data_IF_177902018079
#
_entry.id   IF_177902018079
#
_cell.length_a   1.000
_cell.length_b   1.000
_cell.length_c   1.000
_cell.angle_alpha   90.00
_cell.angle_beta   90.00
_cell.angle_gamma   90.00
#
_symmetry.space_group_name_H-M   'P 1'
#
loop_
_entity.id
_entity.type
_entity.pdbx_description
1 polymer ?
#
# COMPACT_ATOMS: atom_id res chain seq x y z
N UNK A 1 62.89 21.75 37.80
CA UNK A 1 62.67 20.90 37.47
C UNK A 1 60.96 20.57 37.91
N UNK A 2 60.44 20.28 36.90
CA UNK A 2 58.86 19.61 36.83
C UNK A 2 57.91 20.05 37.58
N UNK A 3 56.34 19.77 37.33
CA UNK A 3 55.62 19.67 36.63
C UNK A 3 53.79 20.27 36.01
N UNK A 4 53.47 20.06 35.16
CA UNK A 4 51.73 19.81 35.56
C UNK A 4 50.54 19.82 36.39
N UNK A 5 49.59 20.23 35.66
CA UNK A 5 48.85 20.63 34.50
C UNK A 5 47.42 20.74 34.93
N UNK A 6 46.63 21.85 33.95
CA UNK A 6 45.56 21.44 33.15
C UNK A 6 43.91 20.85 33.69
N UNK A 7 43.45 22.30 33.66
CA UNK A 7 41.96 22.34 33.45
C UNK A 7 41.11 20.91 33.14
N UNK A 8 39.52 20.61 33.29
CA UNK A 8 38.52 20.40 32.82
C UNK A 8 36.88 20.96 33.22
N UNK A 9 36.46 21.53 32.07
CA UNK A 9 34.74 21.70 32.47
C UNK A 9 34.12 22.22 31.23
N UNK A 10 34.04 22.04 29.89
CA UNK A 10 33.15 21.98 29.02
C UNK A 10 32.66 20.66 28.18
N UNK A 11 31.49 20.06 28.16
CA UNK A 11 30.72 19.61 26.88
C UNK A 11 29.27 19.20 27.38
N UNK A 12 28.41 19.76 27.12
CA UNK A 12 26.68 19.79 27.12
C UNK A 12 26.65 20.59 25.64
N UNK A 13 26.74 20.58 24.66
CA UNK A 13 26.44 20.85 23.35
C UNK A 13 26.04 20.26 22.03
N UNK A 14 26.63 18.82 22.35
CA UNK A 14 26.54 17.90 21.05
C UNK A 14 25.59 17.05 20.47
N UNK A 15 24.72 16.29 21.80
CA UNK A 15 23.92 15.37 21.88
C UNK A 15 22.88 15.82 21.29
N UNK A 16 22.24 16.99 21.35
CA UNK A 16 20.98 16.97 20.99
C UNK A 16 20.83 17.12 19.30
N UNK A 17 21.86 17.24 18.21
CA UNK A 17 21.79 17.19 17.07
C UNK A 17 21.36 16.05 16.76
N UNK A 18 22.42 15.49 17.20
CA UNK A 18 21.94 13.56 16.74
C UNK A 18 20.26 13.53 16.75
N UNK A 19 19.67 13.34 17.78
CA UNK A 19 18.32 12.77 18.05
C UNK A 19 17.36 13.75 17.51
N UNK A 20 17.75 15.21 17.08
CA UNK A 20 17.27 15.96 16.50
C UNK A 20 17.13 16.01 14.79
N UNK A 21 18.69 15.46 14.63
CA UNK A 21 18.44 14.91 12.96
C UNK A 21 17.74 13.63 12.80
N UNK A 22 17.92 12.49 13.65
CA UNK A 22 17.24 11.41 13.71
C UNK A 22 15.70 11.59 13.77
N UNK A 23 14.84 12.37 14.51
CA UNK A 23 13.91 12.98 14.48
C UNK A 23 13.22 13.55 13.49
N UNK A 24 14.00 14.23 12.51
CA UNK A 24 13.96 15.18 11.39
C UNK A 24 13.99 14.15 10.04
N UNK A 25 15.00 13.22 10.17
CA UNK A 25 14.74 12.27 8.89
C UNK A 25 13.71 11.02 9.13
N UNK A 26 13.60 11.04 10.06
CA UNK A 26 12.03 10.16 10.62
C UNK A 26 10.88 10.82 9.95
N UNK A 27 10.56 12.41 9.93
CA UNK A 27 10.12 13.14 9.16
C UNK A 27 10.47 13.81 8.21
N UNK A 28 10.95 13.15 6.87
CA UNK A 28 10.55 13.39 5.93
C UNK A 28 10.36 12.02 5.03
N UNK A 29 9.18 12.06 5.91
CA UNK A 29 8.59 10.41 6.63
C UNK A 29 7.49 10.64 5.22
N UNK A 30 7.19 9.08 5.52
CA UNK A 30 6.07 8.63 5.03
C UNK A 30 4.74 9.50 5.13
N UNK A 31 3.86 9.63 4.02
CA UNK A 31 3.02 10.62 3.81
C UNK A 31 1.30 10.29 4.02
N UNK A 32 0.62 9.89 4.91
CA UNK A 32 -0.77 9.94 4.66
C UNK A 32 -1.26 10.54 3.44
N UNK A 33 -1.99 9.86 2.23
CA UNK A 33 -3.26 10.26 1.85
C UNK A 33 -4.36 10.88 1.85
N UNK A 34 -4.51 11.04 3.68
CA UNK A 34 -5.44 11.74 4.26
C UNK A 34 -6.96 11.30 3.59
N UNK A 35 -7.48 9.85 3.18
CA UNK A 35 -8.52 8.99 2.72
C UNK A 35 -8.55 8.30 4.15
N UNK A 36 -10.08 8.04 4.85
CA UNK A 36 -10.47 7.04 5.90
C UNK A 36 -11.02 6.28 5.65
N UNK A 37 -10.34 5.76 4.36
CA UNK A 37 -11.14 4.54 3.47
C UNK A 37 -10.09 3.77 2.62
N UNK A 38 -10.13 2.59 2.45
CA UNK A 38 -9.32 2.22 0.81
C UNK A 38 -9.99 1.34 0.48
N UNK A 39 -10.03 1.39 -1.20
CA UNK A 39 -10.36 0.30 -1.57
C UNK A 39 -9.36 -0.72 -2.47
N UNK A 40 -9.66 -1.88 -2.59
CA UNK A 40 -8.64 -2.86 -2.92
C UNK A 40 -9.71 -3.89 -3.65
N UNK A 41 -8.46 -4.16 -4.97
CA UNK A 41 -9.26 -4.68 -5.94
C UNK A 41 -8.23 -6.28 -6.34
N UNK A 42 -7.14 -6.56 -5.77
CA UNK A 42 -6.37 -7.40 -5.87
C UNK A 42 -6.03 -8.15 -4.71
N UNK A 43 -4.69 -8.81 -4.49
CA UNK A 43 -4.14 -9.22 -3.25
C UNK A 43 -4.29 -9.22 -1.66
N UNK A 44 -4.43 -7.90 -2.01
CA UNK A 44 -5.17 -7.02 -0.32
C UNK A 44 -6.70 -7.24 0.06
N UNK A 45 -7.16 -8.04 -0.59
CA UNK A 45 -8.80 -8.31 -0.40
C UNK A 45 -9.06 -9.77 0.58
N UNK A 46 -10.21 -9.68 0.99
CA UNK A 46 -10.03 -10.96 1.53
C UNK A 46 -10.17 -12.16 1.23
N UNK A 47 -9.12 -13.04 1.62
CA UNK A 47 -8.78 -14.77 1.12
C UNK A 47 -7.12 -14.09 0.01
N UNK A 48 -7.08 -13.05 -0.51
CA UNK A 48 -6.04 -12.91 -1.31
C UNK A 48 -4.74 -13.08 -0.25
N UNK A 49 -3.80 -13.43 -1.24
CA UNK A 49 -1.80 -13.67 -0.72
C UNK A 49 -1.45 -12.67 0.49
N UNK A 50 -2.10 -11.27 0.50
CA UNK A 50 -1.49 -10.03 1.03
C UNK A 50 -2.75 -9.86 1.98
N UNK A 51 -4.24 -10.78 2.73
CA UNK A 51 -5.18 -10.45 2.94
C UNK A 51 -4.99 -9.17 3.74
N UNK A 52 -6.00 -8.49 3.77
CA UNK A 52 -5.67 -6.52 4.68
C UNK A 52 -6.17 -6.90 6.27
N UNK A 53 -6.48 -8.42 6.53
CA UNK A 53 -7.20 -8.64 8.02
C UNK A 53 -5.45 -9.49 8.40
N UNK A 54 -4.36 -9.57 7.72
CA UNK A 54 -3.07 -10.05 8.56
C UNK A 54 -2.69 -9.01 9.01
N UNK A 55 -3.01 -7.87 8.27
CA UNK A 55 -1.89 -6.28 8.58
C UNK A 55 -2.83 -5.67 9.59
N UNK A 56 -4.17 -5.70 9.78
CA UNK A 56 -4.81 -5.16 10.83
C UNK A 56 -6.52 -6.57 11.26
N UNK A 57 -5.79 -6.93 12.68
CA UNK A 57 -6.79 -8.37 12.80
C UNK A 57 -8.27 -7.46 13.23
N UNK A 58 -8.73 -8.41 12.60
CA UNK A 58 -10.17 -8.20 12.59
C UNK A 58 -11.05 -6.66 12.42
N UNK A 59 -10.28 -6.05 11.50
CA UNK A 59 -10.55 -5.51 10.42
C UNK A 59 -11.87 -5.64 9.45
N UNK A 60 -13.39 -5.32 9.40
CA UNK A 60 -14.37 -5.57 8.73
C UNK A 60 -14.66 -4.55 7.72
N UNK A 61 -14.62 -5.39 6.51
CA UNK A 61 -15.05 -4.96 5.22
C UNK A 61 -16.44 -4.05 5.51
N UNK A 62 -16.80 -2.84 4.95
CA UNK A 62 -17.51 -1.33 5.05
C UNK A 62 -18.16 -1.61 4.17
N UNK A 63 -18.05 -2.23 2.79
CA UNK A 63 -19.04 -2.44 2.01
C UNK A 63 -17.66 -2.90 0.45
N UNK A 64 -18.68 -2.37 -0.63
CA UNK A 64 -17.93 -3.15 -1.96
C UNK A 64 -18.37 -1.69 -3.00
N UNK A 65 -17.98 -1.47 -4.07
CA UNK A 65 -17.59 -0.56 -5.06
C UNK A 65 -17.08 -1.46 -6.48
N UNK A 66 -17.18 -0.44 -7.67
CA UNK A 66 -16.80 -0.94 -8.80
C UNK A 66 -15.72 0.39 -9.10
N UNK A 67 -14.46 -0.02 -9.50
CA UNK A 67 -13.39 0.76 -10.21
C UNK A 67 -13.50 0.62 -11.61
N UNK A 68 -13.43 2.07 -12.01
CA UNK A 68 -13.61 2.35 -13.86
C UNK A 68 -12.29 1.92 -14.07
N UNK A 69 -11.87 1.37 -15.33
CA UNK A 69 -10.56 1.05 -15.58
C UNK A 69 -9.65 0.07 -16.68
N UNK A 70 -8.80 -0.16 -16.78
CA UNK A 70 -8.15 -1.49 -16.89
C UNK A 70 -7.52 -2.71 -16.36
N UNK A 71 -7.87 -3.72 -16.43
CA UNK A 71 -7.49 -4.44 -15.51
C UNK A 71 -6.12 -5.54 -16.07
N UNK A 72 -5.32 -5.48 -15.57
CA UNK A 72 -3.86 -6.20 -16.07
C UNK A 72 -3.17 -7.32 -14.85
N UNK A 73 -2.58 -8.66 -15.52
CA UNK A 73 -1.92 -9.56 -14.94
C UNK A 73 -0.33 -9.37 -14.76
N UNK A 74 0.09 -8.79 -13.63
CA UNK A 74 1.16 -8.66 -13.59
C UNK A 74 1.84 -10.11 -13.08
N UNK A 75 1.39 -10.89 -13.50
CA UNK A 75 2.07 -12.76 -12.89
C UNK A 75 1.18 -13.02 -11.07
N UNK A 76 1.78 -12.37 -10.23
CA UNK A 76 1.07 -12.92 -8.57
C UNK A 76 0.08 -11.39 -7.81
N UNK A 77 0.24 -10.55 -8.62
CA UNK A 77 -0.64 -9.57 -8.45
C UNK A 77 -1.04 -8.71 -9.37
N UNK A 78 -2.11 -8.01 -9.25
CA UNK A 78 -3.18 -7.55 -10.91
C UNK A 78 -2.39 -5.74 -10.52
N UNK A 79 -2.39 -5.54 -11.84
CA UNK A 79 -2.38 -4.16 -12.30
C UNK A 79 -3.64 -3.23 -12.35
N UNK A 80 -4.32 -2.18 -11.74
CA UNK A 80 -5.17 -1.63 -12.05
C UNK A 80 -4.69 -0.08 -12.70
N UNK A 81 -4.73 0.07 -13.98
CA UNK A 81 -4.75 1.63 -15.13
C UNK A 81 -6.33 1.81 -14.35
N UNK A 82 -6.35 3.19 -13.95
CA UNK A 82 -7.83 4.06 -14.01
C UNK A 82 -8.14 4.39 -15.30
N UNK A 83 -7.26 4.50 -16.32
CA UNK A 83 -7.90 4.13 -17.84
C UNK A 83 -8.38 3.30 -18.36
N UNK A 84 -9.79 3.61 -18.86
CA UNK A 84 -10.57 2.24 -19.67
C UNK A 84 -12.28 2.45 -18.70
N UNK A 85 -12.68 1.80 -19.42
CA UNK A 85 -14.22 1.66 -19.19
C UNK A 85 -14.79 0.06 -18.71
N UNK A 86 -13.79 -0.64 -18.19
CA UNK A 86 -14.22 -1.84 -17.47
C UNK A 86 -14.31 -1.84 -16.48
N UNK A 87 -15.15 -2.33 -15.22
CA UNK A 87 -15.53 -2.24 -14.11
C UNK A 87 -14.71 -3.21 -13.43
N UNK A 88 -14.13 -3.11 -12.41
CA UNK A 88 -13.12 -3.75 -11.47
C UNK A 88 -13.96 -3.60 -9.74
N UNK A 89 -14.31 -5.04 -9.28
CA UNK A 89 -14.56 -5.16 -8.10
C UNK A 89 -13.84 -4.77 -7.15
N UNK A 90 -14.16 -4.07 -6.18
CA UNK A 90 -13.34 -3.69 -5.00
C UNK A 90 -14.08 -3.70 -3.96
N UNK A 91 -13.46 -4.16 -2.50
CA UNK A 91 -13.30 -4.53 -1.25
C UNK A 91 -13.38 -2.72 -0.50
N UNK A 92 -14.27 -2.38 0.27
CA UNK A 92 -13.55 -0.88 1.10
C UNK A 92 -13.80 -1.16 2.15
N UNK A 93 -12.81 -1.04 2.89
CA UNK A 93 -12.00 -0.72 4.20
C UNK A 93 -11.46 0.25 5.20
N UNK A 94 -12.04 0.39 6.23
CA UNK A 94 -11.62 1.56 7.53
C UNK A 94 -9.98 2.02 7.31
N UNK A 95 -9.31 2.61 7.32
CA UNK A 95 -8.10 2.74 7.04
C UNK A 95 -7.19 3.95 7.96
N UNK A 96 -6.30 3.49 8.63
CA UNK A 96 -5.58 3.99 9.68
C UNK A 96 -4.44 4.60 8.95
N UNK A 97 -3.89 5.28 9.32
CA UNK A 97 -2.61 5.66 8.86
C UNK A 97 -1.18 4.59 9.17
N UNK A 98 -1.61 4.09 10.26
CA UNK A 98 -0.62 2.99 10.59
C UNK A 98 -0.91 1.72 9.68
N UNK A 99 -1.98 1.53 9.11
CA UNK A 99 -2.54 0.60 8.39
C UNK A 99 -2.12 0.87 6.45
N UNK A 100 -2.37 1.86 6.16
CA UNK A 100 -1.88 2.72 5.20
C UNK A 100 -0.21 2.57 4.73
N UNK A 101 0.61 3.19 5.86
CA UNK A 101 2.06 2.49 5.90
C UNK A 101 2.41 1.31 5.51
N UNK A 102 1.58 0.41 6.39
CA UNK A 102 1.72 -0.67 5.69
C UNK A 102 1.45 -1.22 4.43
N UNK A 103 0.71 -1.12 4.27
CA UNK A 103 0.29 -1.22 2.75
C UNK A 103 0.81 -0.56 1.48
N UNK A 104 1.43 0.56 1.70
CA UNK A 104 2.83 1.00 1.23
C UNK A 104 3.88 0.76 0.97
N UNK A 105 4.32 0.10 1.87
CA UNK A 105 5.51 -1.23 2.17
C UNK A 105 5.04 -2.77 1.60
N UNK A 106 3.97 -2.88 1.23
CA UNK A 106 3.91 -4.08 0.12
C UNK A 106 3.41 -3.66 -0.98
N UNK A 107 3.02 -2.58 -1.38
CA UNK A 107 2.86 -1.92 -2.88
C UNK A 107 4.11 -0.97 -3.37
N UNK A 108 5.37 -1.24 -2.81
CA UNK A 108 6.30 -0.96 -3.08
C UNK A 108 6.45 0.42 -2.88
N UNK A 109 5.74 1.70 -1.81
CA UNK A 109 5.63 3.02 -2.08
C UNK A 109 6.58 3.46 -0.96
N UNK A 110 6.88 2.07 -0.06
CA UNK A 110 7.68 2.83 1.09
C UNK A 110 8.40 1.48 1.40
N UNK A 111 9.54 1.48 2.33
CA UNK A 111 10.85 2.78 2.16
C UNK A 111 11.20 3.38 1.37
N UNK A 112 11.24 2.58 0.00
CA UNK A 112 12.00 2.79 -1.26
C UNK A 112 10.42 2.63 -2.22
N UNK A 113 10.73 3.97 -3.12
CA UNK A 113 9.57 3.39 -4.39
C UNK A 113 10.12 2.95 -5.28
N UNK A 114 9.14 1.76 -5.23
CA UNK A 114 9.66 0.63 -6.69
C UNK A 114 8.75 1.48 -7.99
N UNK A 115 8.18 2.11 -8.10
CA UNK A 115 7.48 3.17 -9.40
C UNK A 115 6.78 2.50 -9.97
N UNK A 116 5.98 1.03 -9.25
CA UNK A 116 5.18 0.21 -9.77
C UNK A 116 3.35 1.29 -9.88
N UNK A 117 3.24 1.60 -8.37
CA UNK A 117 1.82 2.16 -8.14
C UNK A 117 2.00 3.11 -7.84
N UNK A 118 1.35 4.00 -7.89
CA UNK A 118 0.68 5.46 -7.13
C UNK A 118 -0.66 5.27 -6.41
N UNK A 119 -0.79 6.36 -5.40
CA UNK A 119 -1.66 6.59 -4.73
C UNK A 119 -2.56 7.71 -5.45
N UNK A 120 -4.30 6.97 -5.76
CA UNK A 120 -5.23 8.02 -5.88
C UNK A 120 -5.94 8.02 -4.68
N UNK A 121 -6.92 9.20 -4.81
CA UNK A 121 -7.79 9.53 -3.88
C UNK A 121 -9.05 9.54 -4.80
N UNK A 122 -9.97 8.99 -4.73
CA UNK A 122 -11.63 8.84 -5.60
C UNK A 122 -12.37 8.65 -3.89
N UNK A 123 -13.61 9.76 -4.75
CA UNK A 123 -14.82 9.70 -4.59
C UNK A 123 -15.74 8.73 -5.45
N UNK A 124 -15.87 7.64 -4.28
CA UNK A 124 -17.04 6.75 -4.93
C UNK A 124 -17.94 6.15 -4.14
N UNK A 125 -19.01 5.75 -4.97
CA UNK A 125 -20.05 5.10 -4.42
C UNK A 125 -20.29 3.87 -3.58
N UNK A 126 -20.44 3.79 -2.52
CA UNK A 126 -19.98 2.71 -1.84
C UNK A 126 -21.27 1.31 -1.46
N UNK A 127 -21.13 0.82 -1.93
CA UNK A 127 -22.76 -0.41 -1.27
C UNK A 127 -21.93 -0.86 -0.13
N UNK A 128 -22.69 -0.34 0.91
CA UNK A 128 -22.11 -0.98 2.46
C UNK A 128 -23.00 -2.12 2.95
N UNK A 129 -22.26 -2.98 3.51
CA UNK A 129 -22.95 -3.84 4.20
C UNK A 129 -24.09 -3.76 5.03
N UNK A 130 -24.58 -2.64 5.60
CA UNK A 130 -25.85 -2.18 6.10
C UNK A 130 -26.75 -1.77 5.20
N UNK A 131 -26.94 -2.52 3.59
CA UNK A 131 -27.40 -1.71 2.59
C UNK A 131 -27.68 -0.56 1.60
N UNK A 132 -27.33 0.22 2.81
CA UNK A 132 -26.82 1.43 2.07
C UNK A 132 -25.79 1.44 1.19
N UNK A 133 -26.42 2.94 0.20
CA UNK A 133 -25.11 3.34 -0.62
C UNK A 133 -24.93 4.67 -0.19
N UNK A 134 -23.42 5.00 0.30
CA UNK A 134 -23.06 6.52 0.63
C UNK A 134 -21.39 6.91 -0.48
N UNK A 135 -21.19 7.88 -0.55
CA UNK A 135 -20.31 8.34 -0.97
C UNK A 135 -18.98 8.49 0.17
N UNK A 136 -17.89 7.89 -0.44
CA UNK A 136 -16.78 7.63 0.66
C UNK A 136 -15.25 8.07 -0.49
N UNK A 137 -14.63 8.53 0.04
CA UNK A 137 -13.36 9.26 -0.14
C UNK A 137 -12.50 8.01 0.20
N UNK A 138 -11.70 7.33 -1.23
CA UNK A 138 -11.18 6.33 -0.86
C UNK A 138 -9.93 6.21 -1.46
N UNK A 139 -8.48 5.49 -0.91
CA UNK A 139 -7.68 5.24 -1.47
C UNK A 139 -7.57 4.38 -2.46
N UNK A 140 -6.96 4.15 -3.39
CA UNK A 140 -6.38 3.36 -4.56
C UNK A 140 -5.37 3.36 -5.15
N UNK A 141 -4.72 2.10 -5.63
CA UNK A 141 -3.00 1.89 -5.58
C UNK A 141 -3.29 1.58 -7.28
N UNK A 142 -3.07 2.80 -8.32
CA UNK A 142 -2.94 2.52 -9.24
C UNK A 142 -1.73 2.28 -9.90
N UNK A 143 -1.74 1.11 -10.89
CA UNK A 143 -0.43 0.72 -11.95
C UNK A 143 -0.07 1.58 -11.96
N UNK A 144 1.28 2.22 -12.15
CA UNK A 144 2.24 3.08 -13.27
C UNK A 144 2.00 2.63 -14.99
N UNK A 145 1.95 3.57 -16.00
CA UNK A 145 1.45 2.96 -17.07
C UNK A 145 2.91 2.11 -17.70
N UNK A 146 4.40 2.39 -16.73
CA UNK A 146 5.29 1.61 -17.30
C UNK A 146 4.94 -0.06 -16.33
N UNK A 147 4.31 0.05 -15.99
CA UNK A 147 4.25 -1.50 -15.14
C UNK A 147 3.36 -2.45 -16.17
N UNK A 148 2.03 -1.43 -16.65
CA UNK A 148 1.01 -2.30 -17.90
C UNK A 148 1.47 -2.34 -18.95
N UNK A 149 1.70 -1.55 -19.03
CA UNK A 149 2.58 -1.00 -21.18
C UNK A 149 2.77 -2.93 -21.86
N UNK A 150 3.35 -3.68 -20.85
CA UNK A 150 3.48 -5.33 -21.59
C UNK A 150 3.15 -6.21 -20.98
N UNK A 151 1.99 -6.23 -19.95
CA UNK A 151 1.12 -6.73 -19.65
C UNK A 151 -0.45 -7.14 -20.17
N UNK A 152 -0.79 -8.76 -20.21
CA UNK A 152 -1.81 -8.94 -20.69
C UNK A 152 -2.74 -8.10 -19.76
N UNK A 153 -3.96 -7.93 -20.53
CA UNK A 153 -5.22 -7.00 -19.83
C UNK A 153 -5.92 -8.52 -19.37
N UNK A 154 -7.18 -8.45 -18.33
CA UNK A 154 -7.79 -9.11 -17.69
C UNK A 154 -9.21 -8.47 -18.48
N UNK A 155 -10.46 -9.62 -18.62
CA UNK A 155 -11.19 -8.99 -19.32
C UNK A 155 -12.20 -9.22 -17.68
N UNK A 156 -11.92 -10.28 -16.92
CA UNK A 156 -12.91 -10.44 -15.95
C UNK A 156 -12.64 -9.18 -14.51
N UNK A 157 -13.89 -8.71 -14.75
CA UNK A 157 -14.22 -7.66 -13.66
C UNK A 157 -13.59 -8.18 -12.25
N UNK A 158 -13.52 -9.41 -11.54
CA UNK A 158 -13.34 -10.16 -10.38
C UNK A 158 -11.55 -10.61 -10.55
N UNK A 159 -11.00 -10.33 -9.95
CA UNK A 159 -9.29 -10.51 -10.31
C UNK A 159 -9.33 -11.90 -9.38
N UNK A 160 -9.60 -11.88 -8.39
CA UNK A 160 -9.49 -13.43 -7.45
C UNK A 160 -10.43 -14.44 -7.87
N UNK A 161 -11.46 -14.11 -8.39
CA UNK A 161 -12.21 -15.22 -9.07
C UNK A 161 -11.33 -15.56 -10.18
N UNK A 162 -11.07 -14.46 -11.32
CA UNK A 162 -9.95 -14.95 -12.55
C UNK A 162 -8.91 -15.44 -12.07
N UNK A 163 -7.94 -15.33 -10.82
CA UNK A 163 -6.75 -15.54 -10.15
C UNK A 163 -6.83 -17.18 -9.70
N UNK A 164 -8.19 -17.35 -9.42
CA UNK A 164 -8.26 -18.83 -9.11
C UNK A 164 -8.49 -19.69 -9.76
N UNK A 165 -8.85 -19.16 -11.42
CA UNK A 165 -9.57 -20.10 -12.20
C UNK A 165 -7.87 -20.20 -13.26
N UNK A 166 -6.80 -19.27 -12.72
CA UNK A 166 -5.42 -20.01 -13.04
C UNK A 166 -5.24 -21.42 -12.77
N UNK A 167 -5.46 -21.91 -11.47
CA UNK A 167 -4.92 -23.01 -11.26
C UNK A 167 -3.58 -22.62 -10.86
N UNK A 168 -2.89 -21.39 -10.22
CA UNK A 168 -1.67 -21.11 -9.90
C UNK A 168 -1.96 -21.03 -8.30
N UNK A 169 -1.24 -22.17 -7.58
CA UNK A 169 -1.25 -22.22 -5.73
C UNK A 169 0.05 -21.14 -5.30
N UNK A 170 -0.33 -20.07 -5.14
CA UNK A 170 0.48 -19.45 -4.07
C UNK A 170 1.45 -20.47 -3.17
N UNK A 171 2.75 -19.75 -3.05
CA UNK A 171 3.49 -20.41 -1.50
C UNK A 171 2.02 -19.69 -0.39
N UNK A 172 2.21 -20.69 0.82
CA UNK A 172 1.55 -20.14 1.97
C UNK A 172 2.18 -18.32 2.46
N UNK A 173 3.27 -18.26 2.36
CA UNK A 173 3.77 -17.15 2.58
C UNK A 173 3.42 -15.81 1.99
N UNK A 174 3.24 -14.50 2.18
CA UNK A 174 2.60 -13.41 2.40
C UNK A 174 3.87 -13.15 0.94
N UNK A 175 3.10 -12.14 0.10
CA UNK A 175 4.07 -11.22 -1.68
C UNK A 175 4.13 -10.27 -0.28
N UNK A 176 5.30 -8.80 -0.63
CA UNK A 176 5.37 -8.02 -0.60
C UNK A 176 6.21 -7.26 -1.84
N UNK A 177 6.44 -6.63 -2.78
CA UNK A 177 7.16 -6.02 -3.80
C UNK A 177 8.51 -5.53 -2.99
N UNK A 178 8.31 -4.71 -1.89
CA UNK A 178 9.52 -4.55 -0.49
C UNK A 178 10.46 -5.85 0.04
N UNK A 179 10.05 -6.55 -0.23
CA UNK A 179 10.73 -7.75 0.21
C UNK A 179 12.25 -7.94 0.20
N UNK A 180 12.66 -8.40 0.93
CA UNK A 180 14.22 -8.08 0.60
C UNK A 180 14.75 -9.16 -0.15
N UNK A 181 14.10 -10.35 -0.38
CA UNK A 181 14.03 -11.37 -1.86
C UNK A 181 13.87 -10.97 -2.54
N UNK A 182 13.57 -9.70 -3.57
CA UNK A 182 13.62 -9.50 -4.62
C UNK A 182 15.01 -8.54 -5.13
N UNK A 183 15.70 -8.37 -4.56
CA UNK A 183 17.12 -7.92 -4.33
C UNK A 183 18.21 -8.67 -5.93
N UNK A 184 18.22 -8.48 -7.23
CA UNK A 184 18.81 -8.82 -7.58
C UNK A 184 19.75 -8.34 -7.79
#
# INVERSE_FOLDING_TARGET
MEQVGVFFATAKRFENSLDAVMEKESSMGWHACGAAHVAVYGTLRAGGVNDIARLQPGIVCRGRTQLMGSLFDLGWYPGLSLNGTQTVLAEVYPMSDALEQAMDRIEGLWLQDMGEYRKRVLTLAVMCSDGSQQPLAVLVYEAMPATVQHAPRIAASDWLQWFEGKGVQHPDTAFSLNSAQNKK
#
